data_IF_436638111152
#
_entry.id   IF_436638111152
#
_cell.length_a   1.000
_cell.length_b   1.000
_cell.length_c   1.000
_cell.angle_alpha   90.00
_cell.angle_beta   90.00
_cell.angle_gamma   90.00
#
_symmetry.space_group_name_H-M   'P 1'
#
loop_
_entity.id
_entity.type
_entity.pdbx_description
1 polymer ?
#
# COMPACT_ATOMS: atom_id res chain seq x y z
N UNK A 1 -12.46 15.52 -0.19
CA UNK A 1 -11.14 15.40 -0.66
C UNK A 1 -10.22 14.35 -0.71
N UNK A 2 -9.72 13.54 -1.21
CA UNK A 2 -8.43 12.14 -0.80
C UNK A 2 -7.63 12.50 -1.67
N UNK A 3 -6.32 12.07 -1.03
CA UNK A 3 -4.72 12.05 -1.75
C UNK A 3 -4.84 10.58 -1.73
N UNK A 4 -4.21 10.33 -2.67
CA UNK A 4 -3.06 8.71 -3.28
C UNK A 4 -4.24 7.77 -3.46
N UNK A 5 -4.92 7.40 -2.11
CA UNK A 5 -6.03 6.60 -2.71
C UNK A 5 -7.56 7.19 -2.51
N UNK A 6 -8.41 6.94 -3.44
CA UNK A 6 -9.63 7.70 -3.35
C UNK A 6 -11.21 6.48 -4.11
N UNK A 7 -10.38 5.43 -4.03
CA UNK A 7 -11.16 4.26 -4.05
C UNK A 7 -11.33 3.99 -5.66
N UNK A 8 -10.48 4.98 -6.67
CA UNK A 8 -10.75 4.28 -8.30
C UNK A 8 -9.42 3.44 -8.85
N UNK A 9 -8.59 3.69 -8.13
CA UNK A 9 -6.96 3.34 -8.18
C UNK A 9 -7.16 1.70 -8.33
N UNK A 10 -6.49 1.09 -9.49
CA UNK A 10 -6.30 -0.61 -9.29
C UNK A 10 -5.16 -0.33 -9.11
N UNK A 11 -5.17 -1.85 -7.85
CA UNK A 11 -4.18 -1.85 -7.08
C UNK A 11 -3.27 -3.51 -7.30
N UNK A 12 -2.02 -3.57 -6.98
CA UNK A 12 -1.46 -4.91 -7.06
C UNK A 12 -0.84 -5.25 -6.22
N UNK A 13 -0.97 -6.63 -5.30
CA UNK A 13 0.04 -6.96 -4.66
C UNK A 13 0.97 -7.81 -4.60
N UNK A 14 2.41 -7.07 -4.58
CA UNK A 14 3.62 -7.89 -4.28
C UNK A 14 3.97 -8.53 -3.03
N UNK A 15 4.51 -9.75 -3.03
CA UNK A 15 4.35 -10.39 -1.99
C UNK A 15 3.10 -11.10 -1.58
N UNK A 16 2.17 -11.40 -1.81
CA UNK A 16 0.49 -11.51 -1.90
C UNK A 16 0.43 -12.77 -1.26
N UNK A 17 1.31 -13.77 -1.30
CA UNK A 17 1.56 -15.24 -0.87
C UNK A 17 2.33 -15.50 0.66
N UNK A 18 3.07 -14.30 0.62
CA UNK A 18 3.74 -14.26 2.20
C UNK A 18 2.11 -14.17 3.12
N UNK A 19 2.66 -14.09 4.22
CA UNK A 19 1.87 -14.31 5.39
C UNK A 19 1.50 -12.69 5.41
N UNK A 20 2.42 -11.68 5.88
CA UNK A 20 1.90 -10.51 5.54
C UNK A 20 1.04 -10.34 4.64
N UNK A 21 1.85 -10.13 3.36
CA UNK A 21 1.01 -10.35 1.87
C UNK A 21 -0.93 -10.51 1.68
N UNK A 22 -0.83 -11.87 2.45
CA UNK A 22 -2.06 -12.59 2.54
C UNK A 22 -3.08 -12.39 3.67
N UNK A 23 -2.66 -11.82 4.60
CA UNK A 23 -3.89 -11.20 5.92
C UNK A 23 -3.97 -9.62 5.31
N UNK A 24 -3.11 -9.14 5.06
CA UNK A 24 -3.15 -7.46 4.36
C UNK A 24 -3.92 -7.27 3.12
N UNK A 25 -3.49 -8.47 2.11
CA UNK A 25 -4.47 -8.32 0.85
C UNK A 25 -6.13 -8.58 1.17
N UNK A 26 -6.07 -9.39 2.62
CA UNK A 26 -7.29 -9.64 3.16
C UNK A 26 -7.84 -8.35 3.74
N UNK A 27 -7.59 -7.68 4.17
CA UNK A 27 -7.49 -6.36 5.03
C UNK A 27 -8.17 -5.31 3.81
N UNK A 28 -7.24 -5.06 2.92
CA UNK A 28 -7.20 -4.38 1.86
C UNK A 28 -8.47 -4.77 1.12
N UNK A 29 -8.93 -5.74 0.70
CA UNK A 29 -10.40 -6.59 0.10
C UNK A 29 -11.35 -5.73 1.05
N UNK A 30 -11.43 -6.39 2.33
CA UNK A 30 -12.61 -6.45 3.56
C UNK A 30 -13.02 -4.68 3.27
N UNK A 31 -11.84 -4.02 3.44
CA UNK A 31 -11.95 -2.53 3.87
C UNK A 31 -12.64 -2.44 2.25
N UNK A 32 -13.04 -2.52 0.93
CA UNK A 32 -13.14 -2.14 -0.47
C UNK A 32 -11.72 -1.68 -1.42
N UNK A 33 -10.86 -1.55 -0.90
CA UNK A 33 -9.38 -1.50 -2.32
C UNK A 33 -9.92 -2.45 -3.19
N UNK A 34 -9.87 -1.65 -4.15
CA UNK A 34 -9.83 -2.14 -5.61
C UNK A 34 -8.59 -3.22 -5.71
N UNK A 35 -8.20 -4.67 -5.77
CA UNK A 35 -6.85 -5.58 -5.82
C UNK A 35 -6.75 -6.17 -7.58
N UNK A 36 -6.38 -5.98 -8.19
CA UNK A 36 -6.25 -6.87 -9.44
C UNK A 36 -5.65 -7.95 -9.14
N UNK A 37 -4.75 -8.02 -8.37
CA UNK A 37 -4.26 -9.76 -8.19
C UNK A 37 -3.26 -9.63 -7.11
N UNK A 38 -2.43 -9.89 -7.37
CA UNK A 38 -0.70 -10.25 -6.75
C UNK A 38 0.43 -10.67 -7.45
N UNK A 39 1.93 -10.54 -6.88
CA UNK A 39 2.99 -11.04 -7.43
C UNK A 39 3.55 -11.87 -6.81
N UNK A 40 3.88 -13.25 -6.84
CA UNK A 40 4.87 -14.15 -6.19
C UNK A 40 6.23 -15.14 -7.11
N UNK A 41 7.23 -14.31 -7.86
CA UNK A 41 8.04 -15.06 -8.60
C UNK A 41 8.12 -16.73 -8.17
N UNK A 42 7.93 -17.58 -9.36
CA UNK A 42 7.56 -19.03 -8.98
C UNK A 42 6.33 -19.60 -8.47
N UNK A 43 4.94 -18.53 -8.25
CA UNK A 43 4.00 -18.95 -7.94
C UNK A 43 3.04 -18.36 -8.44
N UNK A 44 3.10 -17.89 -9.68
CA UNK A 44 2.47 -17.63 -11.01
C UNK A 44 1.53 -18.79 -11.04
N UNK A 45 0.05 -18.68 -11.63
CA UNK A 45 -1.78 -19.06 -11.92
C UNK A 45 -1.99 -19.63 -10.56
N UNK A 46 -1.38 -19.82 -9.25
CA UNK A 46 -2.04 -19.65 -8.11
C UNK A 46 -3.14 -18.53 -7.64
N UNK A 47 -4.23 -18.83 -6.65
CA UNK A 47 -5.05 -17.52 -6.54
C UNK A 47 -4.65 -17.83 -4.80
N UNK A 48 -4.77 -15.99 -4.58
CA UNK A 48 -5.11 -15.77 -3.15
C UNK A 48 -6.22 -14.80 -2.35
N UNK A 49 -7.31 -15.25 -2.36
CA UNK A 49 -8.48 -14.55 -1.72
C UNK A 49 -9.34 -14.66 -3.20
N UNK A 50 -8.79 -15.11 -3.78
CA UNK A 50 -9.79 -15.21 -5.49
C UNK A 50 -9.00 -14.25 -6.18
N UNK A 51 -8.31 -14.12 -5.90
CA UNK A 51 -7.32 -12.94 -6.98
C UNK A 51 -6.37 -13.65 -7.53
N UNK A 52 -5.71 -13.20 -8.92
CA UNK A 52 -4.46 -14.02 -9.53
C UNK A 52 -3.69 -13.84 -8.60
N UNK A 53 -2.37 -14.78 -9.06
CA UNK A 53 -1.01 -14.49 -8.83
C UNK A 53 -0.37 -14.93 -10.16
N UNK A 54 0.95 -13.71 -10.12
CA UNK A 54 1.39 -13.77 -11.37
C UNK A 54 2.84 -13.98 -10.92
N UNK A 55 4.03 -14.31 -11.69
CA UNK A 55 5.40 -14.54 -11.75
C UNK A 55 6.25 -13.16 -11.37
N UNK A 56 5.48 -11.62 -12.73
CA UNK A 56 5.83 -10.67 -12.32
C UNK A 56 5.03 -9.74 -12.32
N UNK A 57 5.36 -8.31 -11.85
CA UNK A 57 4.50 -7.24 -12.20
C UNK A 57 3.96 -6.98 -13.83
N UNK A 58 4.96 -7.10 -14.70
CA UNK A 58 4.72 -7.14 -16.11
C UNK A 58 3.49 -8.05 -16.53
N UNK A 59 3.10 -8.94 -16.33
CA UNK A 59 2.18 -9.91 -16.41
C UNK A 59 0.63 -9.03 -16.19
N UNK A 60 0.95 -8.81 -14.83
CA UNK A 60 -0.28 -8.81 -14.55
C UNK A 60 -0.68 -7.06 -15.19
N UNK A 61 0.38 -6.54 -15.73
CA UNK A 61 -0.13 -5.12 -15.60
C UNK A 61 -1.06 -5.74 -17.62
N UNK A 62 0.24 -6.23 -18.41
CA UNK A 62 -0.31 -6.78 -19.48
C UNK A 62 -1.61 -7.58 -19.64
N UNK A 63 -2.42 -7.98 -18.35
CA UNK A 63 -3.89 -8.50 -18.48
C UNK A 63 -4.76 -6.92 -18.09
N UNK A 64 -3.99 -6.44 -17.27
CA UNK A 64 -5.53 -5.29 -16.51
C UNK A 64 -5.37 -4.10 -17.13
N UNK A 65 -4.43 -3.78 -17.97
CA UNK A 65 -3.85 -2.60 -18.30
C UNK A 65 -3.93 -1.04 -17.42
N UNK A 66 -4.49 -1.21 -16.68
CA UNK A 66 -4.59 -0.45 -15.76
C UNK A 66 -4.12 -0.65 -14.20
N UNK A 67 -2.94 -0.19 -13.82
CA UNK A 67 -2.62 -0.70 -12.82
C UNK A 67 -1.98 0.63 -11.96
N UNK A 68 -2.56 1.11 -11.19
CA UNK A 68 -2.41 2.43 -10.49
C UNK A 68 -0.85 2.34 -9.24
N UNK A 69 -1.24 1.39 -8.27
CA UNK A 69 -0.71 1.44 -7.28
C UNK A 69 -0.07 -0.16 -7.20
N UNK A 70 1.60 -0.32 -6.67
CA UNK A 70 1.71 -1.94 -5.81
C UNK A 70 2.43 -1.37 -4.73
N UNK A 71 1.30 -2.18 -3.70
CA UNK A 71 1.89 -2.67 -2.19
C UNK A 71 2.58 -3.81 -2.05
N UNK A 72 3.74 -3.26 -1.56
CA UNK A 72 4.38 -4.27 -1.14
C UNK A 72 4.73 -4.95 -0.19
N UNK A 73 4.95 -6.38 0.56
CA UNK A 73 4.92 -7.03 1.40
C UNK A 73 5.77 -7.91 1.44
N UNK A 74 6.94 -7.49 0.58
CA UNK A 74 8.31 -9.02 0.00
C UNK A 74 9.35 -8.86 1.88
N UNK A 75 9.96 -9.60 1.95
CA UNK A 75 10.95 -8.94 2.45
C UNK A 75 11.88 -7.47 2.72
N UNK A 76 12.73 -7.26 3.31
CA UNK A 76 13.37 -5.95 3.50
C UNK A 76 14.41 -6.53 2.19
N UNK A 77 15.54 -6.70 2.62
CA UNK A 77 16.08 -6.91 1.18
C UNK A 77 15.94 -7.10 -0.37
N UNK A 78 14.37 -7.95 -0.54
CA UNK A 78 13.57 -7.51 -2.03
C UNK A 78 13.27 -6.08 -1.95
N UNK A 79 13.05 -5.23 -1.23
CA UNK A 79 12.04 -4.27 -1.35
C UNK A 79 12.99 -3.28 -2.65
N UNK A 80 13.78 -3.18 -2.95
CA UNK A 80 14.69 -2.40 -3.72
C UNK A 80 13.77 -3.26 -5.44
N UNK A 81 14.83 -4.44 -5.78
CA UNK A 81 14.31 -4.95 -6.97
C UNK A 81 12.44 -5.41 -7.10
N UNK A 82 11.85 -5.23 -6.34
CA UNK A 82 9.73 -5.35 -6.40
C UNK A 82 9.97 -3.52 -6.67
N UNK A 83 10.39 -2.98 -5.78
CA UNK A 83 10.09 -1.28 -6.45
C UNK A 83 10.54 -0.70 -7.63
N UNK A 84 11.69 -1.22 -8.02
CA UNK A 84 12.07 -0.91 -9.61
C UNK A 84 11.24 -1.94 -10.31
N UNK A 85 10.67 -3.33 -10.44
CA UNK A 85 9.71 -3.58 -11.42
C UNK A 85 8.52 -2.93 -10.83
N UNK A 86 7.79 -2.24 -10.41
CA UNK A 86 6.63 -1.73 -10.48
C UNK A 86 6.70 -0.88 -10.90
N UNK A 87 8.37 0.10 -11.24
CA UNK A 87 8.18 0.84 -11.79
C UNK A 87 8.32 0.72 -13.41
N UNK A 88 9.03 -0.16 -13.75
CA UNK A 88 9.48 -0.30 -15.10
C UNK A 88 8.22 -1.14 -16.05
N UNK A 89 6.99 -1.78 -14.93
CA UNK A 89 5.54 -2.05 -15.68
C UNK A 89 5.13 -0.59 -15.86
N UNK A 90 5.43 0.26 -15.33
CA UNK A 90 5.14 1.74 -15.26
C UNK A 90 3.81 2.20 -14.27
N UNK A 91 3.69 1.52 -13.35
CA UNK A 91 3.48 1.72 -11.97
C UNK A 91 3.40 3.42 -11.51
N UNK A 92 2.46 4.06 -10.91
CA UNK A 92 2.96 5.48 -10.39
C UNK A 92 3.39 5.42 -9.09
N UNK A 93 2.74 4.59 -7.95
CA UNK A 93 3.42 4.77 -6.66
C UNK A 93 3.18 3.60 -6.15
N UNK A 94 4.39 3.22 -5.36
CA UNK A 94 5.03 2.34 -4.75
C UNK A 94 4.59 2.04 -3.22
N UNK A 95 3.85 0.94 -2.78
CA UNK A 95 3.52 1.53 -0.97
C UNK A 95 4.36 0.43 -0.83
N UNK A 96 5.98 0.93 0.02
CA UNK A 96 6.67 0.27 0.59
C UNK A 96 6.28 -0.44 2.08
N UNK A 97 5.83 -1.32 2.45
CA UNK A 97 5.71 -1.61 4.11
C UNK A 97 6.63 -2.23 4.19
N UNK A 98 7.40 -2.86 4.33
CA UNK A 98 9.11 -3.75 5.08
C UNK A 98 9.73 -2.58 5.81
N UNK A 99 9.68 -2.67 6.75
CA UNK A 99 11.21 -1.90 7.95
C UNK A 99 12.39 -2.65 7.68
N UNK A 100 13.51 -1.90 7.79
CA UNK A 100 14.81 -2.25 8.05
C UNK A 100 15.65 -2.48 6.35
N UNK A 101 14.48 -1.59 5.33
CA UNK A 101 14.91 -1.60 4.18
C UNK A 101 16.20 -0.75 4.12
N UNK A 102 17.54 -1.18 3.47
CA UNK A 102 19.00 -0.59 3.09
C UNK A 102 19.15 0.85 3.34
N UNK A 103 19.58 2.04 3.96
CA UNK A 103 18.99 2.82 3.34
C UNK A 103 20.06 3.30 1.63
N UNK A 104 20.89 2.44 1.19
CA UNK A 104 21.59 2.61 -0.29
C UNK A 104 20.04 2.13 -1.17
N UNK A 105 19.62 1.14 -0.86
CA UNK A 105 18.35 0.54 -1.46
C UNK A 105 17.44 1.62 -1.62
N UNK A 106 17.30 2.34 -0.45
CA UNK A 106 16.43 3.41 0.10
C UNK A 106 16.93 4.75 -1.01
N UNK A 107 17.45 4.85 -1.41
CA UNK A 107 18.31 6.25 -2.79
C UNK A 107 18.72 5.70 -3.62
N UNK A 108 18.45 3.75 -4.14
CA UNK A 108 18.34 3.70 -5.67
C UNK A 108 16.97 4.02 -6.28
N UNK A 109 16.38 3.53 -5.14
CA UNK A 109 14.26 3.66 -5.26
C UNK A 109 14.00 5.30 -5.62
N UNK A 110 14.71 5.94 -4.62
CA UNK A 110 14.16 7.16 -4.90
C UNK A 110 14.65 7.72 -6.14
N UNK A 111 15.81 7.61 -6.50
CA UNK A 111 16.37 8.37 -7.82
C UNK A 111 15.29 7.39 -8.83
N UNK A 112 15.57 6.59 -8.97
CA UNK A 112 14.96 5.65 -9.86
C UNK A 112 13.24 5.55 -10.35
N UNK A 113 12.57 6.06 -9.18
CA UNK A 113 10.79 6.21 -9.54
C UNK A 113 10.96 7.69 -10.07
N UNK A 114 12.09 8.74 -9.63
CA UNK A 114 12.04 9.86 -10.29
C UNK A 114 12.48 9.82 -11.85
N UNK A 115 13.38 8.91 -12.07
CA UNK A 115 13.36 8.52 -13.36
C UNK A 115 12.57 7.98 -14.16
N UNK A 116 11.21 7.60 -13.68
CA UNK A 116 10.25 7.30 -14.00
C UNK A 116 8.59 7.82 -13.90
N UNK A 117 9.26 8.91 -13.17
CA UNK A 117 7.83 10.09 -12.80
C UNK A 117 6.87 9.33 -11.95
N UNK A 118 7.26 8.44 -10.66
CA UNK A 118 6.92 7.51 -9.90
C UNK A 118 7.29 8.13 -8.78
N UNK A 119 6.30 7.92 -7.52
CA UNK A 119 6.46 8.32 -6.30
C UNK A 119 6.31 6.68 -5.65
N UNK A 120 6.43 6.67 -4.16
CA UNK A 120 6.73 5.67 -3.34
C UNK A 120 6.11 6.29 -1.97
N UNK A 121 5.60 5.62 -1.30
CA UNK A 121 5.50 6.04 0.32
C UNK A 121 6.20 4.54 1.17
N UNK A 122 7.03 4.47 2.28
CA UNK A 122 7.97 4.18 3.29
C UNK A 122 9.49 4.32 2.96
N UNK A 123 9.87 3.33 3.00
CA UNK A 123 9.69 2.19 3.86
C UNK A 123 9.16 2.34 5.24
N UNK A 124 9.18 1.05 5.67
CA UNK A 124 8.63 1.08 7.47
C UNK A 124 7.40 1.58 7.48
N UNK A 125 6.47 1.68 6.60
CA UNK A 125 4.91 2.36 6.31
C UNK A 125 4.19 1.41 6.57
N UNK A 126 2.95 1.64 7.53
CA UNK A 126 1.73 1.46 7.92
C UNK A 126 0.65 1.33 6.34
N UNK A 127 1.19 2.34 5.55
CA UNK A 127 1.05 2.97 4.17
C UNK A 127 -0.07 3.89 4.37
N UNK A 128 -1.44 3.72 3.31
CA UNK A 128 -2.52 5.33 3.49
C UNK A 128 -3.78 4.53 3.90
N UNK A 129 -4.73 5.22 4.47
CA UNK A 129 -5.77 5.38 4.17
C UNK A 129 -7.04 6.25 4.07
N UNK A 130 -8.03 6.34 2.67
CA UNK A 130 -9.10 7.49 3.36
C UNK A 130 -10.30 6.36 3.15
N UNK A 131 -10.98 7.43 4.46
CA UNK A 131 -12.25 6.67 5.39
C UNK A 131 -13.34 6.69 3.77
N UNK A 132 -13.91 4.95 3.71
CA UNK A 132 -14.76 5.29 2.96
C UNK A 132 -14.52 4.81 1.33
N UNK A 133 -13.05 4.79 1.14
CA UNK A 133 -12.49 5.16 -0.36
C UNK A 133 -11.47 3.88 0.01
N UNK A 134 -10.32 3.64 0.89
CA UNK A 134 -9.70 2.41 0.70
C UNK A 134 -8.50 2.45 1.86
N UNK A 135 -7.59 1.06 2.00
CA UNK A 135 -6.88 0.89 2.47
C UNK A 135 -5.53 0.96 1.56
N UNK A 136 -4.23 1.49 1.51
CA UNK A 136 -3.35 0.46 0.96
C UNK A 136 -2.27 0.39 2.01
N UNK A 137 -1.98 -0.90 2.44
CA UNK A 137 -1.03 -1.30 3.57
C UNK A 137 -2.47 -1.88 4.44
N UNK A 138 -1.62 -1.84 5.81
CA UNK A 138 -2.02 -2.52 7.30
C UNK A 138 -2.90 -1.43 8.29
N UNK A 139 -2.83 -0.09 7.54
CA UNK A 139 -3.89 0.94 9.28
C UNK A 139 -5.12 0.74 9.14
N UNK A 140 -5.43 0.50 10.92
CA UNK A 140 -6.89 -0.38 11.27
C UNK A 140 -6.26 -1.72 11.49
N UNK A 141 -5.44 -2.51 11.34
CA UNK A 141 -4.99 -3.65 11.23
C UNK A 141 -6.56 -4.46 10.82
N UNK A 142 -7.39 -4.37 11.13
CA UNK A 142 -8.62 -5.00 10.40
C UNK A 142 -9.50 -4.43 9.63
N UNK A 143 -10.41 -4.32 8.89
CA UNK A 143 -11.64 -3.59 8.04
C UNK A 143 -12.81 -3.40 9.10
N UNK A 144 -12.85 -3.97 9.60
CA UNK A 144 -14.54 -3.75 10.74
C UNK A 144 -13.80 -2.60 11.55
N UNK A 145 -12.75 -2.63 12.33
CA UNK A 145 -11.98 -1.67 13.01
C UNK A 145 -11.41 -0.41 12.50
N UNK A 146 -11.08 -0.27 11.52
CA UNK A 146 -10.51 0.97 10.37
C UNK A 146 -12.00 1.81 9.85
N UNK A 147 -13.05 0.48 9.73
CA UNK A 147 -14.52 1.42 9.49
C UNK A 147 -15.04 1.76 10.54
N UNK A 148 -14.74 1.49 11.89
CA UNK A 148 -15.45 1.93 13.03
C UNK A 148 -14.45 2.84 13.37
N UNK A 149 -13.52 2.96 13.75
CA UNK A 149 -12.67 4.02 14.00
C UNK A 149 -12.37 5.85 13.70
N UNK A 150 -12.15 5.52 11.91
CA UNK A 150 -11.72 6.32 10.95
C UNK A 150 -13.03 6.72 10.20
N UNK A 151 -13.34 8.17 10.84
CA UNK A 151 -14.64 8.76 9.61
C UNK A 151 -14.38 9.71 8.18
N UNK A 152 -15.22 9.67 7.95
CA UNK A 152 -14.86 10.76 6.51
C UNK A 152 -15.23 11.88 6.83
N UNK A 153 -13.76 12.99 6.56
CA UNK A 153 -14.24 14.62 7.24
C UNK A 153 -13.12 15.40 6.00
N UNK A 154 -12.99 16.15 6.08
CA UNK A 154 -11.71 17.20 5.57
C UNK A 154 -10.13 17.26 5.99
N UNK A 155 -9.85 16.61 7.54
CA UNK A 155 -8.72 16.87 8.25
C UNK A 155 -7.69 15.53 7.31
N UNK A 156 -6.74 15.72 7.20
CA UNK A 156 -5.84 15.07 6.80
C UNK A 156 -4.95 14.66 7.95
N UNK A 157 -4.20 13.68 8.10
CA UNK A 157 -3.15 13.12 8.88
C UNK A 157 -2.41 12.81 8.04
N UNK A 158 -0.49 13.16 8.76
CA UNK A 158 0.62 12.61 8.07
C UNK A 158 1.65 12.69 9.90
N UNK A 159 2.41 11.92 9.69
CA UNK A 159 2.86 11.17 10.50
C UNK A 159 4.20 10.07 10.03
N UNK A 160 5.16 10.17 10.71
CA UNK A 160 6.43 8.88 10.71
C UNK A 160 5.83 8.02 11.88
N UNK A 161 5.45 8.16 13.06
CA UNK A 161 4.99 6.90 13.64
C UNK A 161 3.58 6.69 13.24
N UNK A 162 3.44 5.16 13.18
CA UNK A 162 2.52 4.21 12.75
C UNK A 162 1.45 4.23 14.12
N UNK A 163 1.37 4.33 15.20
CA UNK A 163 0.74 4.23 16.27
C UNK A 163 0.32 5.59 16.52
N UNK A 164 1.06 6.97 16.52
CA UNK A 164 0.28 8.46 16.51
C UNK A 164 -1.00 8.71 14.96
N UNK A 165 -0.16 8.23 13.93
CA UNK A 165 -1.19 8.35 12.67
C UNK A 165 -2.46 7.62 13.52
N UNK A 166 -2.57 6.22 13.76
CA UNK A 166 -3.56 5.68 13.67
C UNK A 166 -4.49 6.28 15.54
N UNK A 167 -3.70 6.72 16.01
CA UNK A 167 -4.21 6.95 17.26
C UNK A 167 -5.12 8.63 17.28
N UNK A 168 -3.94 9.73 16.52
CA UNK A 168 -4.57 10.67 16.70
C UNK A 168 -6.13 10.88 15.62
N UNK A 169 -5.85 9.59 14.27
CA UNK A 169 -7.22 9.69 13.75
C UNK A 169 -8.47 9.12 14.37
N UNK A 170 -7.92 8.05 15.31
CA UNK A 170 -8.79 7.15 16.49
C UNK A 170 -10.00 8.45 17.20
N UNK A 171 -8.50 9.64 17.76
CA UNK A 171 -9.66 10.49 19.07
C UNK A 171 -9.72 11.66 18.25
N UNK A 172 -9.49 11.99 17.44
CA UNK A 172 -10.41 13.04 15.92
C UNK A 172 -11.89 12.27 15.67
N UNK A 173 -11.58 11.56 15.26
CA UNK A 173 -13.13 10.71 14.99
C UNK A 173 -13.97 10.86 16.24
N UNK A 174 -13.48 10.28 17.31
CA UNK A 174 -14.07 10.31 18.30
C UNK A 174 -14.86 11.65 19.13
N UNK A 175 -13.93 12.72 18.64
CA UNK A 175 -13.93 13.95 18.74
C UNK A 175 -15.15 15.08 17.94
N UNK A 176 -15.79 13.42 16.60
CA UNK A 176 -16.80 14.19 15.72
C UNK A 176 -16.53 14.94 14.89
N UNK A 177 -14.27 14.84 14.91
CA UNK A 177 -13.60 15.30 13.79
C UNK A 177 -13.10 14.33 12.49
N UNK A 178 -14.08 14.67 10.96
CA UNK A 178 -13.91 13.65 9.99
C UNK A 178 -12.42 13.55 9.67
N UNK A 179 -11.88 12.70 8.82
CA UNK A 179 -10.80 12.81 7.92
C UNK A 179 -10.92 12.57 6.51
N UNK A 180 -10.18 12.97 5.88
CA UNK A 180 -9.83 13.31 4.49
C UNK A 180 -9.12 12.20 4.25
N UNK A 181 -7.31 11.92 4.59
CA UNK A 181 -6.60 10.82 4.43
C UNK A 181 -5.16 10.75 5.27
N UNK A 182 -5.05 9.21 5.75
CA UNK A 182 -4.35 9.47 6.68
C UNK A 182 -3.11 9.10 6.10
N UNK A 183 -2.07 9.61 5.95
CA UNK A 183 -0.76 8.54 5.31
C UNK A 183 0.24 8.78 6.35
N UNK A 184 1.28 7.59 6.93
CA UNK A 184 2.05 7.43 7.97
C UNK A 184 3.01 7.22 6.42
N UNK A 185 3.78 7.95 7.07
CA UNK A 185 5.36 8.39 6.01
C UNK A 185 6.53 7.45 5.63
N UNK A 186 6.76 6.36 7.42
CA UNK A 186 7.55 5.69 7.17
C UNK A 186 8.57 6.16 8.41
N UNK A 187 9.14 5.09 9.18
CA UNK A 187 9.64 5.72 10.36
C UNK A 187 11.21 5.42 9.77
N UNK A 188 11.80 4.69 9.12
CA UNK A 188 12.87 4.50 8.61
C UNK A 188 13.75 5.79 8.32
N UNK A 189 15.51 5.66 9.23
CA UNK A 189 15.94 6.78 9.06
C UNK A 189 17.49 6.52 8.27
#
# INVERSE_FOLDING_TARGET
MAILIDGQQTVIVQGITGREGEVRTRLMLDYGTRIAGGVTPGRGGQTVHGLPVFDTVREAVEIFENIDVSVIFVPAPLVKDAALEAFDAGIKLAVLVPDRVPVYDVLEISRYARECDANFLGPNTLGVLSPGKGVLGMMGGRAESAKNWFKPGNVGITSRSGGMTSSLAYYLSQSGIGLSTLVHVGGDS
#
